data_IF_320671461205
#
_entry.id   IF_320671461205
#
_cell.length_a   1.000
_cell.length_b   1.000
_cell.length_c   1.000
_cell.angle_alpha   90.00
_cell.angle_beta   90.00
_cell.angle_gamma   90.00
#
_symmetry.space_group_name_H-M   'P 1'
#
loop_
_entity.id
_entity.type
_entity.pdbx_description
1 polymer ?
#
# COMPACT_ATOMS: atom_id res chain seq x y z
N UNK A 1 -18.73 -12.34 5.87
CA UNK A 1 -18.51 -11.02 6.86
C UNK A 1 -19.45 -10.19 5.38
N UNK A 2 -20.41 -9.39 5.59
CA UNK A 2 -20.61 -8.16 5.09
C UNK A 2 -20.61 -7.21 5.64
N UNK A 3 -19.40 -6.25 4.79
CA UNK A 3 -18.96 -5.40 5.20
C UNK A 3 -19.28 -3.93 3.98
N UNK A 4 -19.27 -2.89 4.64
CA UNK A 4 -19.53 -1.91 3.43
C UNK A 4 -17.97 -1.63 2.81
N UNK A 5 -18.30 -1.03 1.62
CA UNK A 5 -16.95 -0.33 0.91
C UNK A 5 -16.14 0.16 2.41
N UNK A 6 -14.45 -0.19 1.91
CA UNK A 6 -13.86 0.96 2.96
C UNK A 6 -13.23 2.12 2.75
N UNK A 7 -13.09 2.94 3.75
CA UNK A 7 -12.11 4.32 3.81
C UNK A 7 -10.70 4.15 4.32
N UNK A 8 -9.82 4.40 3.50
CA UNK A 8 -8.16 4.47 3.86
C UNK A 8 -7.85 6.06 4.40
N UNK A 9 -7.31 5.81 5.51
CA UNK A 9 -6.97 6.83 6.37
C UNK A 9 -5.32 6.80 6.41
N UNK A 10 -4.71 7.70 6.27
CA UNK A 10 -3.21 7.55 6.12
C UNK A 10 -2.80 8.43 7.99
N UNK A 11 -1.26 8.64 8.51
CA UNK A 11 -0.62 9.67 8.62
C UNK A 11 0.67 9.42 8.37
N UNK A 12 1.40 9.85 7.37
CA UNK A 12 3.11 9.77 7.81
C UNK A 12 3.86 11.08 7.65
N UNK A 13 3.37 12.21 8.12
CA UNK A 13 4.83 13.22 8.98
C UNK A 13 5.20 13.15 10.14
N UNK A 14 4.80 11.97 11.13
CA UNK A 14 5.64 12.28 11.93
C UNK A 14 5.65 10.49 12.91
N UNK A 15 6.94 10.04 13.02
CA UNK A 15 6.71 8.49 13.79
C UNK A 15 5.91 8.62 14.84
N UNK A 16 5.30 7.16 15.17
CA UNK A 16 4.53 6.54 14.38
C UNK A 16 3.70 6.87 12.90
N UNK A 17 4.29 6.12 12.31
CA UNK A 17 3.55 6.56 11.05
C UNK A 17 2.08 5.62 11.04
N UNK A 18 1.34 5.68 10.34
CA UNK A 18 -0.22 5.38 10.40
C UNK A 18 -1.03 5.12 9.53
N UNK A 19 -1.58 3.79 9.71
CA UNK A 19 -2.76 3.54 8.48
C UNK A 19 -4.12 3.19 9.48
N UNK A 20 -5.38 3.81 8.82
CA UNK A 20 -6.46 3.27 9.99
C UNK A 20 -7.66 3.01 8.24
N UNK A 21 -8.33 1.75 8.96
CA UNK A 21 -9.72 1.53 7.66
C UNK A 21 -10.65 1.91 8.73
N UNK A 22 -11.63 2.22 7.77
CA UNK A 22 -12.75 2.45 8.42
C UNK A 22 -13.76 1.80 7.52
N UNK A 23 -14.58 1.15 8.22
CA UNK A 23 -15.37 0.24 7.72
C UNK A 23 -17.51 0.30 7.95
N UNK A 24 -18.56 -0.01 7.91
CA UNK A 24 -19.68 -0.49 8.45
C UNK A 24 -19.85 -2.05 8.32
N UNK A 25 -19.99 -2.28 10.45
CA UNK A 25 -20.05 -3.93 9.80
C UNK A 25 -21.60 -3.88 10.01
N UNK A 26 -22.11 -4.43 9.20
CA UNK A 26 -23.57 -4.74 9.07
C UNK A 26 -24.07 -5.70 10.15
N UNK A 27 -23.75 -6.54 10.45
CA UNK A 27 -23.35 -8.07 11.42
C UNK A 27 -23.58 -7.50 12.89
N UNK A 28 -22.88 -6.34 13.03
CA UNK A 28 -22.89 -5.54 14.16
C UNK A 28 -23.22 -4.25 14.48
N UNK A 29 -23.78 -3.68 13.53
CA UNK A 29 -24.52 -2.67 13.05
C UNK A 29 -23.98 -1.22 13.25
N UNK A 30 -22.68 -1.55 13.58
CA UNK A 30 -21.60 -0.36 13.86
C UNK A 30 -20.86 -0.25 12.72
N UNK A 31 -20.34 1.16 12.92
CA UNK A 31 -19.00 1.99 12.29
C UNK A 31 -17.78 1.18 13.43
N UNK A 32 -17.31 0.75 12.21
CA UNK A 32 -15.70 0.10 12.87
C UNK A 32 -14.28 0.89 12.47
N UNK A 33 -13.48 1.25 13.45
CA UNK A 33 -11.92 1.95 12.90
C UNK A 33 -11.21 1.49 13.04
N UNK A 34 -10.70 0.50 12.55
CA UNK A 34 -8.92 -0.22 12.74
C UNK A 34 -7.71 0.89 12.83
N UNK A 35 -6.86 0.91 13.83
CA UNK A 35 -5.86 2.25 13.14
C UNK A 35 -4.79 0.79 13.42
N UNK A 36 -3.67 1.00 12.98
CA UNK A 36 -2.58 0.22 12.66
C UNK A 36 -1.26 1.18 13.05
N UNK A 37 -0.54 0.98 13.69
CA UNK A 37 1.20 1.61 13.94
C UNK A 37 2.31 1.03 13.04
N UNK A 38 3.16 1.87 12.69
CA UNK A 38 4.06 1.57 11.95
C UNK A 38 5.41 2.16 11.93
N UNK A 39 6.33 1.79 12.35
CA UNK A 39 7.62 2.66 12.26
C UNK A 39 8.48 2.97 11.58
N UNK A 40 8.60 2.20 10.22
CA UNK A 40 8.91 2.38 8.98
C UNK A 40 8.08 2.39 8.15
N UNK A 41 8.66 3.15 7.06
CA UNK A 41 7.43 3.34 6.05
C UNK A 41 6.85 1.60 4.91
N UNK A 42 7.88 0.87 4.81
CA UNK A 42 7.79 -0.24 4.26
C UNK A 42 6.54 -1.33 5.04
N UNK A 43 7.12 -1.09 6.46
CA UNK A 43 6.01 -1.88 7.03
C UNK A 43 4.43 -1.29 6.88
N UNK A 44 4.09 0.52 6.86
CA UNK A 44 2.97 0.54 6.54
C UNK A 44 2.32 0.39 5.28
N UNK A 45 3.43 0.58 4.35
CA UNK A 45 2.36 -0.30 2.91
C UNK A 45 1.91 -1.72 3.22
N UNK A 46 2.95 -2.24 3.84
CA UNK A 46 2.97 -4.01 3.78
C UNK A 46 1.84 -4.05 4.38
N UNK A 47 1.07 -3.53 5.60
CA UNK A 47 0.52 -3.56 6.61
C UNK A 47 -1.00 -3.18 6.14
N UNK A 48 -1.09 -1.99 5.21
CA UNK A 48 -2.13 -1.56 4.10
C UNK A 48 -2.57 -2.32 3.15
N UNK A 49 -1.52 -3.15 2.12
CA UNK A 49 -1.64 -3.69 1.62
C UNK A 49 -2.64 -5.08 1.78
N UNK A 50 -1.74 -6.31 3.08
CA UNK A 50 -2.57 -6.93 3.84
C UNK A 50 -3.58 -6.84 4.71
N UNK A 51 -3.89 -5.67 4.94
CA UNK A 51 -5.62 -5.23 5.50
C UNK A 51 -6.71 -4.78 4.18
N UNK A 52 -6.02 -4.48 2.88
CA UNK A 52 -6.86 -4.30 1.96
C UNK A 52 -7.05 -5.72 1.39
N UNK A 53 -6.28 -6.83 1.36
CA UNK A 53 -6.50 -8.04 0.87
C UNK A 53 -7.72 -8.74 1.02
N UNK A 54 -7.93 -8.22 2.36
CA UNK A 54 -9.30 -8.57 3.33
C UNK A 54 -10.68 -7.97 2.14
N UNK A 55 -10.57 -7.38 1.43
CA UNK A 55 -11.85 -6.47 0.59
C UNK A 55 -11.38 -6.68 -0.66
N UNK A 56 -10.18 -6.92 -1.25
CA UNK A 56 -9.96 -7.25 -2.69
C UNK A 56 -8.62 -7.94 -3.08
N UNK A 57 -8.75 -9.52 -2.64
CA UNK A 57 -8.58 -10.69 -2.59
C UNK A 57 -7.46 -10.25 -4.24
N UNK A 58 -7.32 -9.98 -4.78
CA UNK A 58 -6.67 -9.59 -6.02
C UNK A 58 -5.85 -7.71 -5.79
N UNK A 59 -5.86 -7.49 -5.05
CA UNK A 59 -4.98 -6.04 -4.85
C UNK A 59 -3.68 -6.25 -5.13
N UNK A 60 -2.65 -7.08 -4.87
CA UNK A 60 -1.26 -7.23 -5.15
C UNK A 60 -1.22 -6.90 -6.96
N UNK A 61 -1.70 -7.47 -7.00
CA UNK A 61 -1.96 -7.79 -9.17
C UNK A 61 -2.01 -6.41 -9.37
N UNK A 62 -3.60 -5.84 -8.52
CA UNK A 62 -4.34 -5.16 -9.00
C UNK A 62 -2.87 -3.66 -9.48
N UNK A 63 -2.59 -3.13 -8.25
CA UNK A 63 -1.08 -2.50 -8.07
C UNK A 63 -0.28 -2.90 -8.62
N UNK A 64 0.70 -3.89 -8.67
CA UNK A 64 1.48 -4.22 -9.53
C UNK A 64 0.92 -3.57 -11.02
N UNK A 65 0.09 -4.03 -11.57
CA UNK A 65 -0.36 -3.64 -12.79
C UNK A 65 -0.50 -1.98 -13.11
N UNK A 66 -1.00 -0.96 -12.06
CA UNK A 66 -0.91 0.04 -11.87
C UNK A 66 0.08 0.79 -11.72
N UNK A 67 1.04 -0.23 -10.98
CA UNK A 67 3.06 0.09 -10.71
C UNK A 67 3.65 0.21 -12.12
N UNK A 68 3.92 -1.04 -12.71
CA UNK A 68 3.94 -1.39 -13.89
C UNK A 68 3.68 -0.75 -15.29
N UNK A 69 2.31 0.05 -15.44
CA UNK A 69 2.07 0.69 -15.98
C UNK A 69 2.57 2.39 -15.91
N UNK A 70 3.15 2.59 -14.49
CA UNK A 70 3.57 3.94 -14.29
C UNK A 70 5.05 3.76 -14.68
N UNK A 71 5.93 3.15 -13.98
CA UNK A 71 7.33 2.56 -14.31
C UNK A 71 7.04 3.00 -15.44
N UNK A 72 6.56 2.14 -17.04
CA UNK A 72 7.09 1.87 -18.38
C UNK A 72 6.78 3.24 -19.08
N UNK A 73 5.79 4.19 -18.49
CA UNK A 73 5.41 5.76 -18.87
C UNK A 73 6.15 6.62 -18.39
N UNK A 74 7.29 6.49 -17.67
CA UNK A 74 7.99 7.38 -16.87
C UNK A 74 9.78 6.85 -17.07
N UNK A 75 10.42 7.56 -17.81
CA UNK A 75 11.51 7.30 -17.71
C UNK A 75 13.01 7.73 -17.00
N UNK A 76 12.31 8.45 -15.63
CA UNK A 76 12.44 8.81 -14.56
C UNK A 76 12.69 8.11 -13.52
N UNK A 77 11.56 6.73 -13.72
CA UNK A 77 11.31 5.76 -12.62
C UNK A 77 12.67 4.65 -12.93
N UNK A 78 13.24 4.77 -11.80
CA UNK A 78 14.12 3.69 -12.01
C UNK A 78 14.20 2.32 -11.67
N UNK A 79 12.70 2.23 -10.48
CA UNK A 79 12.82 0.48 -10.06
C UNK A 79 11.07 0.60 -9.81
N UNK A 80 10.51 -0.10 -10.06
CA UNK A 80 8.92 -0.69 -9.19
C UNK A 80 8.93 -1.07 -8.20
N UNK A 81 7.83 -0.63 -7.51
CA UNK A 81 7.58 -0.72 -5.82
C UNK A 81 6.89 -2.30 -5.36
N UNK A 82 6.13 -3.14 -6.60
CA UNK A 82 5.99 -4.38 -6.25
C UNK A 82 5.73 -5.36 -7.94
N UNK A 83 6.19 -6.21 -7.54
CA UNK A 83 5.75 -6.99 -8.99
C UNK A 83 5.82 -8.33 -8.10
N UNK A 84 5.40 -9.55 -8.99
CA UNK A 84 5.60 -10.91 -8.53
C UNK A 84 6.83 -11.70 -8.86
N UNK A 85 7.83 -11.21 -9.81
CA UNK A 85 8.50 -11.43 -9.89
C UNK A 85 9.65 -10.29 -9.14
N UNK A 86 10.29 -10.70 -8.09
CA UNK A 86 11.65 -9.74 -7.50
C UNK A 86 12.59 -9.37 -8.22
N UNK A 87 13.44 -9.78 -9.21
CA UNK A 87 14.31 -9.29 -10.28
C UNK A 87 14.18 -8.04 -10.52
N UNK A 88 12.59 -7.90 -11.16
CA UNK A 88 11.80 -6.88 -11.78
C UNK A 88 11.41 -6.01 -11.41
N UNK A 89 11.95 -5.58 -9.79
CA UNK A 89 12.20 -4.17 -8.83
C UNK A 89 13.02 -3.39 -9.39
N UNK A 90 14.61 -4.29 -9.68
CA UNK A 90 15.68 -3.19 -9.76
C UNK A 90 16.25 -3.54 -10.93
N UNK A 91 15.78 -3.43 -12.24
CA UNK A 91 16.11 -3.41 -13.62
C UNK A 91 17.45 -2.94 -13.39
N UNK A 92 17.71 -1.73 -13.38
CA UNK A 92 18.82 -0.95 -13.58
C UNK A 92 20.06 -1.26 -12.23
N UNK A 93 19.58 -1.92 -11.36
CA UNK A 93 20.11 -2.11 -10.31
C UNK A 93 20.01 -3.28 -9.44
N UNK A 94 20.19 -4.51 -10.08
CA UNK A 94 19.86 -6.14 -9.72
C UNK A 94 20.40 -5.79 -8.24
N UNK A 95 21.87 -5.41 -8.05
CA UNK A 95 22.64 -5.94 -6.54
C UNK A 95 21.45 -5.48 -5.53
N UNK A 96 20.43 -4.75 -5.35
CA UNK A 96 19.69 -3.80 -4.79
C UNK A 96 18.29 -5.07 -4.31
N UNK A 97 18.58 -6.07 -5.46
CA UNK A 97 17.30 -6.74 -5.36
C UNK A 97 17.37 -7.51 -4.31
N UNK A 98 18.12 -8.20 -3.81
CA UNK A 98 18.22 -9.56 -2.89
C UNK A 98 18.28 -8.46 -1.09
N UNK A 99 18.39 -7.27 -1.06
CA UNK A 99 18.50 -6.83 0.16
C UNK A 99 17.73 -5.64 0.28
N UNK A 100 16.73 -5.47 -0.43
CA UNK A 100 16.23 -4.01 -0.44
C UNK A 100 15.03 -4.92 -1.09
N UNK A 101 14.17 -5.61 -1.18
CA UNK A 101 12.55 -6.31 -1.29
C UNK A 101 12.62 -7.50 -0.38
N UNK A 102 11.29 -7.56 -0.26
CA UNK A 102 10.79 -8.47 1.16
C UNK A 102 9.09 -9.05 0.70
N UNK A 103 9.11 -10.13 0.42
CA UNK A 103 7.93 -10.44 0.01
C UNK A 103 6.68 -10.49 0.97
N UNK A 104 5.74 -10.08 -0.02
CA UNK A 104 4.28 -10.08 0.34
C UNK A 104 3.34 -10.97 -0.31
N UNK A 105 2.94 -12.01 0.52
CA UNK A 105 1.89 -13.23 -0.14
C UNK A 105 2.93 -14.05 -1.45
N UNK A 106 1.61 -13.65 -2.82
CA UNK A 106 2.40 -14.00 -3.95
C UNK A 106 3.46 -13.01 -4.60
N UNK A 107 3.32 -11.65 -4.30
CA UNK A 107 4.39 -10.54 -4.94
C UNK A 107 6.17 -10.25 -4.03
N UNK A 108 6.49 -9.59 -4.32
CA UNK A 108 7.52 -8.94 -4.09
C UNK A 108 7.46 -7.26 -3.62
N UNK A 109 8.07 -6.58 -2.80
CA UNK A 109 7.92 -4.63 -2.56
C UNK A 109 9.04 -4.70 -2.17
N UNK A 110 9.72 -3.35 -2.46
CA UNK A 110 10.62 -2.81 -2.22
C UNK A 110 10.81 -2.00 -0.59
N UNK A 111 11.95 -2.34 -0.28
CA UNK A 111 11.78 -1.58 1.65
C UNK A 111 12.70 -0.23 1.90
N UNK A 112 13.78 -0.04 0.30
CA UNK A 112 14.03 1.13 0.71
C UNK A 112 13.83 2.12 0.23
N UNK A 113 12.46 2.59 0.76
CA UNK A 113 11.50 3.84 0.48
C UNK A 113 11.43 4.95 1.70
N UNK A 114 11.66 6.19 0.96
CA UNK A 114 11.65 7.48 1.53
C UNK A 114 9.86 8.34 1.64
N UNK A 115 9.32 8.94 1.70
CA UNK A 115 8.10 9.75 1.69
C UNK A 115 7.76 9.77 0.74
N UNK A 116 8.55 10.35 -0.47
CA UNK A 116 7.83 10.32 -1.79
C UNK A 116 7.71 8.96 -2.35
N UNK A 117 8.45 8.29 -2.36
CA UNK A 117 7.98 6.86 -2.72
C UNK A 117 6.91 6.13 -2.02
N UNK A 118 7.09 6.16 -0.42
CA UNK A 118 5.75 6.15 -0.10
C UNK A 118 3.87 6.86 -0.81
N UNK A 119 4.44 7.85 -0.68
CA UNK A 119 3.42 8.60 -1.31
C UNK A 119 2.82 8.17 -2.89
N UNK A 120 4.11 7.84 -3.90
CA UNK A 120 3.62 7.59 -4.99
C UNK A 120 3.28 6.09 -5.14
N UNK A 121 3.47 4.99 -4.16
CA UNK A 121 3.09 3.70 -3.80
C UNK A 121 2.11 3.81 -3.54
N UNK A 122 0.99 5.11 -2.31
CA UNK A 122 -0.02 5.25 -1.72
C UNK A 122 -0.62 5.29 -3.35
N UNK A 123 -0.54 6.24 -3.74
CA UNK A 123 -0.88 6.72 -5.10
C UNK A 123 -1.04 5.62 -6.15
N UNK A 124 -0.74 4.65 -5.98
CA UNK A 124 -0.74 3.36 -6.69
C UNK A 124 -2.01 2.20 -6.32
N UNK A 125 -2.20 2.16 -5.02
CA UNK A 125 -2.45 1.55 -4.13
C UNK A 125 -4.36 2.34 -4.36
N UNK A 126 -4.25 3.68 -3.88
CA UNK A 126 -5.45 4.12 -3.99
C UNK A 126 -6.10 4.09 -5.38
N UNK A 127 -5.14 3.89 -6.88
CA UNK A 127 -6.21 3.79 -8.68
C UNK A 127 -5.87 2.26 -8.48
N UNK A 128 -5.67 1.73 -7.77
CA UNK A 128 -5.78 0.11 -7.72
C UNK A 128 -6.86 -0.84 -7.15
N UNK A 129 -7.06 0.38 -6.00
CA UNK A 129 -8.64 -0.09 -5.29
C UNK A 129 -10.00 0.64 -5.37
N UNK A 130 -9.64 1.94 -6.52
CA UNK A 130 -10.56 2.84 -6.13
C UNK A 130 -11.08 3.19 -5.18
N UNK A 131 -10.88 3.04 -3.71
CA UNK A 131 -10.79 3.66 -2.93
C UNK A 131 -10.04 5.82 -2.98
N UNK A 132 -10.82 6.27 -1.51
CA UNK A 132 -10.01 7.53 -1.63
C UNK A 132 -8.87 7.24 -0.26
N UNK A 133 -8.25 8.00 -0.15
CA UNK A 133 -7.19 8.50 0.77
C UNK A 133 -6.91 9.53 1.31
N UNK A 134 -7.77 9.90 2.69
CA UNK A 134 -8.06 10.24 3.33
C UNK A 134 -7.12 10.81 4.55
N UNK A 135 -6.68 12.19 5.15
CA UNK A 135 -5.64 12.00 6.34
C UNK A 135 -6.15 11.56 7.61
N UNK A 136 -5.15 11.05 8.50
CA UNK A 136 -5.77 10.68 9.43
C UNK A 136 -6.78 12.01 10.70
N UNK A 137 -6.38 12.98 10.64
CA UNK A 137 -6.60 14.08 11.27
C UNK A 137 -8.28 14.40 10.25
N UNK A 138 -8.92 13.80 9.31
CA UNK A 138 -10.20 13.74 9.05
C UNK A 138 -11.04 12.65 9.36
N UNK A 139 -10.46 12.04 10.16
CA UNK A 139 -11.15 10.87 11.17
C UNK A 139 -11.94 11.37 11.75
N UNK A 140 -13.28 11.55 11.19
CA UNK A 140 -14.83 11.85 12.67
C UNK A 140 -14.54 10.68 13.18
N UNK A 141 -14.73 10.60 14.74
CA UNK A 141 -15.50 9.26 15.55
C UNK A 141 -16.89 9.56 15.61
#
# INVERSE_FOLDING_TARGET
MTRTRPRIYTHLMSRPYKHAIRYYDTERRKTVVEVQNHFALPDLIEGLLLDLKQWYPDILEKVAAVDDRRFMASPHKSRRYISRDRDTLYIASPHLTEKLSRSIGDHWMITNMGRTETYAFLSAIVSASGLKRESLSELKL
#
